data_IF_036402615386
#
_entry.id   IF_036402615386
#
_cell.length_a   1.000
_cell.length_b   1.000
_cell.length_c   1.000
_cell.angle_alpha   90.00
_cell.angle_beta   90.00
_cell.angle_gamma   90.00
#
_symmetry.space_group_name_H-M   'P 1'
#
loop_
_entity.id
_entity.type
_entity.pdbx_description
1 polymer ?
#
# COMPACT_ATOMS: atom_id res chain seq x y z
N UNK A 1 -45.85 31.31 12.87
CA UNK A 1 -44.66 32.27 13.21
C UNK A 1 -45.17 32.87 13.86
N UNK A 2 -44.89 32.72 15.35
CA UNK A 2 -44.58 33.71 16.47
C UNK A 2 -43.20 33.77 16.81
N UNK A 3 -43.07 35.42 16.23
CA UNK A 3 -41.67 36.02 17.17
C UNK A 3 -41.74 36.50 18.51
N UNK A 4 -40.51 35.87 19.52
CA UNK A 4 -40.85 36.17 20.30
C UNK A 4 -39.71 37.38 20.77
N UNK A 5 -40.32 38.63 21.28
CA UNK A 5 -39.07 40.00 21.29
C UNK A 5 -38.51 40.16 22.80
N UNK A 6 -37.32 39.87 23.08
CA UNK A 6 -36.65 39.90 24.48
C UNK A 6 -36.17 41.60 24.42
N UNK A 7 -36.80 42.39 25.15
CA UNK A 7 -35.89 43.57 25.65
C UNK A 7 -34.66 43.47 27.02
N UNK A 8 -33.85 43.83 26.15
CA UNK A 8 -32.17 44.10 27.17
C UNK A 8 -32.93 45.65 27.66
N UNK A 9 -32.78 45.96 28.97
CA UNK A 9 -32.64 47.15 29.78
C UNK A 9 -31.53 47.20 29.89
N UNK A 10 -30.50 48.33 29.23
CA UNK A 10 -29.73 48.89 30.06
C UNK A 10 -29.08 49.87 29.11
N UNK A 11 -29.27 50.96 29.34
CA UNK A 11 -29.03 52.60 29.40
C UNK A 11 -28.37 52.80 27.52
N UNK A 12 -29.58 53.59 27.04
CA UNK A 12 -30.12 54.27 25.83
C UNK A 12 -29.10 53.53 24.49
N UNK A 13 -29.92 53.01 24.15
CA UNK A 13 -30.26 52.35 22.82
C UNK A 13 -31.03 51.35 22.57
N UNK A 14 -31.92 50.97 22.46
CA UNK A 14 -32.62 49.72 22.20
C UNK A 14 -32.49 49.26 21.17
N UNK A 15 -31.66 48.09 20.68
CA UNK A 15 -31.25 47.36 19.89
C UNK A 15 -32.51 46.16 20.17
N UNK A 16 -32.91 46.11 18.36
CA UNK A 16 -33.82 44.54 18.26
C UNK A 16 -32.97 43.91 18.00
N UNK A 17 -33.16 42.48 18.60
CA UNK A 17 -32.07 40.81 18.12
C UNK A 17 -33.28 40.17 17.68
N UNK A 18 -33.78 40.50 15.96
CA UNK A 18 -34.55 38.77 15.54
C UNK A 18 -33.94 37.57 15.54
N UNK A 19 -34.02 36.45 16.64
CA UNK A 19 -33.65 34.92 16.00
C UNK A 19 -34.35 34.55 15.07
N UNK A 20 -34.26 34.23 14.48
CA UNK A 20 -34.13 33.22 13.43
C UNK A 20 -33.96 31.83 14.24
N UNK A 21 -35.62 31.08 14.64
CA UNK A 21 -35.15 29.37 15.27
C UNK A 21 -35.52 28.78 14.17
N UNK A 22 -34.61 28.37 12.93
CA UNK A 22 -34.98 27.44 12.17
C UNK A 22 -34.77 26.25 13.01
N UNK A 23 -35.87 25.64 13.11
CA UNK A 23 -36.22 24.28 13.47
C UNK A 23 -35.81 23.57 12.48
N UNK A 24 -34.50 22.93 12.39
CA UNK A 24 -33.52 22.09 11.82
C UNK A 24 -34.25 20.76 11.86
N UNK A 25 -35.19 20.26 11.04
CA UNK A 25 -36.14 18.69 11.20
C UNK A 25 -34.55 18.02 10.75
N UNK A 26 -34.18 17.22 11.50
CA UNK A 26 -33.24 16.04 11.76
C UNK A 26 -33.53 15.23 10.82
N UNK A 27 -33.95 14.82 9.72
CA UNK A 27 -34.12 13.54 9.04
C UNK A 27 -33.70 12.44 10.09
N UNK A 28 -33.81 11.59 10.40
CA UNK A 28 -33.04 10.20 11.46
C UNK A 28 -31.99 9.56 10.01
N UNK A 29 -30.94 10.09 10.29
CA UNK A 29 -30.06 9.08 9.38
C UNK A 29 -29.70 8.23 9.69
N UNK A 30 -30.49 7.42 8.52
CA UNK A 30 -30.47 5.99 8.69
C UNK A 30 -29.53 5.36 8.61
N UNK A 31 -28.51 4.50 9.63
CA UNK A 31 -27.83 4.28 9.44
C UNK A 31 -27.99 2.48 9.24
N UNK A 32 -27.14 2.07 7.92
CA UNK A 32 -26.80 0.77 7.44
C UNK A 32 -25.79 0.19 7.90
N UNK A 33 -25.85 -0.80 8.59
CA UNK A 33 -24.21 -1.64 8.76
C UNK A 33 -24.07 -2.94 8.39
N UNK A 34 -23.24 -2.91 7.08
CA UNK A 34 -22.78 -4.33 6.50
C UNK A 34 -21.23 -4.50 7.15
N UNK A 35 -21.51 -6.03 7.73
CA UNK A 35 -20.56 -6.88 7.46
C UNK A 35 -19.53 -6.72 6.40
N UNK A 36 -18.09 -6.53 7.05
CA UNK A 36 -17.14 -6.07 6.27
C UNK A 36 -16.57 -7.74 5.01
N UNK A 37 -16.96 -8.64 5.64
CA UNK A 37 -17.15 -9.70 5.05
C UNK A 37 -18.26 -10.18 3.97
N UNK A 38 -19.59 -9.54 4.40
CA UNK A 38 -20.08 -9.41 3.30
C UNK A 38 -19.80 -8.73 1.99
N UNK A 39 -18.99 -8.05 2.15
CA UNK A 39 -18.44 -7.15 0.67
C UNK A 39 -17.82 -8.05 -0.37
N UNK A 40 -18.57 -8.55 -1.32
CA UNK A 40 -17.12 -8.94 -2.66
C UNK A 40 -17.02 -7.70 -3.54
N UNK A 41 -15.53 -8.21 -3.73
CA UNK A 41 -14.93 -7.72 -4.49
C UNK A 41 -14.64 -8.07 -6.01
N UNK A 42 -15.16 -7.82 -7.40
CA UNK A 42 -14.99 -8.46 -8.66
C UNK A 42 -13.08 -8.19 -8.31
N UNK A 43 -12.59 -9.65 -9.19
CA UNK A 43 -10.96 -9.40 -9.27
C UNK A 43 -10.83 -8.02 -10.10
N UNK A 44 -10.01 -7.42 -9.99
CA UNK A 44 -8.93 -5.76 -10.46
C UNK A 44 -10.07 -4.72 -9.49
N UNK A 45 -11.37 -4.75 -9.01
CA UNK A 45 -11.66 -4.22 -8.69
C UNK A 45 -10.73 -3.47 -7.11
N UNK A 46 -10.91 -2.17 -6.81
CA UNK A 46 -10.75 -1.34 -5.83
C UNK A 46 -12.04 -0.39 -4.96
N UNK A 47 -12.00 -0.48 -3.68
CA UNK A 47 -12.40 0.14 -2.46
C UNK A 47 -11.89 0.71 -1.48
N UNK A 48 -12.57 2.04 -1.40
CA UNK A 48 -11.89 2.96 -0.13
C UNK A 48 -12.47 3.45 0.85
N UNK A 49 -12.51 3.46 2.04
CA UNK A 49 -12.80 3.65 3.14
C UNK A 49 -12.46 4.59 4.01
N UNK A 50 -13.10 6.14 4.08
CA UNK A 50 -12.83 6.89 5.13
C UNK A 50 -12.94 6.93 6.16
N UNK A 51 -12.23 7.62 7.29
CA UNK A 51 -12.86 8.47 8.17
C UNK A 51 -12.28 6.67 9.30
N UNK A 52 -11.74 5.88 8.87
CA UNK A 52 -11.66 5.14 10.21
C UNK A 52 -10.24 5.22 11.00
N UNK A 53 -10.74 4.59 11.67
CA UNK A 53 -8.98 4.84 13.24
C UNK A 53 -8.60 3.58 12.81
N UNK A 54 -7.04 4.01 13.19
CA UNK A 54 -6.24 2.71 13.02
C UNK A 54 -6.94 1.32 13.70
N UNK A 55 -7.71 1.63 14.74
CA UNK A 55 -8.42 0.14 15.75
C UNK A 55 -9.67 -0.31 14.28
N UNK A 56 -10.20 0.48 13.98
CA UNK A 56 -11.03 0.09 12.73
C UNK A 56 -10.27 -0.59 11.91
N UNK A 57 -9.32 -0.38 11.45
CA UNK A 57 -8.51 -1.13 10.11
C UNK A 57 -8.18 -2.54 10.93
N UNK A 58 -7.11 -2.55 11.97
CA UNK A 58 -7.12 -3.42 12.77
C UNK A 58 -7.91 -4.59 12.83
N UNK A 59 -9.12 -4.02 13.58
CA UNK A 59 -10.68 -4.83 13.46
C UNK A 59 -10.90 -5.29 11.70
N UNK A 60 -10.68 -5.00 11.19
CA UNK A 60 -11.25 -5.18 9.53
C UNK A 60 -10.33 -6.07 8.93
N UNK A 61 -8.94 -6.11 9.37
CA UNK A 61 -7.89 -7.15 9.15
C UNK A 61 -8.35 -8.01 9.67
N UNK A 62 -8.84 -7.88 10.86
CA UNK A 62 -9.14 -9.65 11.71
C UNK A 62 -10.13 -10.14 10.88
N UNK A 63 -11.03 -9.53 10.85
CA UNK A 63 -12.08 -9.81 10.45
C UNK A 63 -12.41 -10.92 9.26
N UNK A 64 -11.56 -10.38 7.88
CA UNK A 64 -10.94 -10.51 6.54
C UNK A 64 -10.12 -12.16 7.32
N UNK A 65 -9.52 -11.92 7.75
CA UNK A 65 -8.63 -12.83 8.59
C UNK A 65 -7.35 -13.42 6.91
N UNK A 66 -6.26 -14.05 7.22
CA UNK A 66 -4.73 -14.30 6.81
C UNK A 66 -5.38 -15.12 5.88
N UNK A 67 -6.54 -15.74 5.15
CA UNK A 67 -6.56 -16.29 4.17
C UNK A 67 -7.28 -15.31 2.88
N UNK A 68 -7.38 -14.08 3.42
CA UNK A 68 -8.31 -13.31 1.92
C UNK A 68 -7.52 -13.33 0.71
N UNK A 69 -8.06 -12.79 -0.52
CA UNK A 69 -7.60 -12.71 -1.78
C UNK A 69 -7.68 -11.57 -1.71
N UNK A 70 -7.63 -10.54 -1.09
CA UNK A 70 -8.17 -8.96 -1.34
C UNK A 70 -6.28 -8.54 -0.64
N UNK A 71 -5.84 -7.15 -0.90
CA UNK A 71 -4.97 -6.69 -0.51
C UNK A 71 -5.51 -5.21 0.00
N UNK A 72 -4.28 -4.96 0.91
CA UNK A 72 -4.89 -3.74 2.09
C UNK A 72 -4.12 -2.65 1.89
N UNK A 73 -4.08 -1.50 1.58
CA UNK A 73 -3.23 0.04 2.53
C UNK A 73 -3.82 0.47 3.44
N UNK A 74 -3.54 1.29 4.47
CA UNK A 74 -4.30 1.71 5.22
C UNK A 74 -3.02 3.16 5.60
N UNK A 75 -3.55 4.66 5.99
CA UNK A 75 -2.55 5.45 5.48
C UNK A 75 -3.80 6.83 5.95
N UNK A 76 -3.68 7.66 7.35
CA UNK A 76 -4.40 8.63 7.47
C UNK A 76 -6.15 8.77 7.43
N UNK A 77 -6.55 7.06 8.19
CA UNK A 77 -8.19 7.04 7.91
C UNK A 77 -8.50 6.87 6.95
N UNK A 78 -7.63 6.38 5.98
CA UNK A 78 -8.17 5.93 4.75
C UNK A 78 -7.27 4.81 4.76
N UNK A 79 -8.62 3.55 3.99
CA UNK A 79 -8.10 2.60 3.83
C UNK A 79 -8.61 1.94 2.21
N UNK A 80 -8.12 0.83 1.99
CA UNK A 80 -8.27 0.93 0.27
C UNK A 80 -8.18 -1.15 0.17
N UNK A 81 -8.88 -1.59 -0.20
CA UNK A 81 -9.19 -2.66 -0.18
C UNK A 81 -9.22 -2.95 -1.51
N UNK A 82 -8.11 -3.90 -2.50
CA UNK A 82 -7.55 -3.98 -3.60
C UNK A 82 -8.22 -6.17 -3.93
N UNK A 83 -9.26 -6.46 -4.76
CA UNK A 83 -9.11 -7.32 -5.16
C UNK A 83 -7.78 -8.23 -6.56
N UNK A 84 -6.46 -8.53 -6.15
CA UNK A 84 -5.89 -8.66 -7.59
C UNK A 84 -6.96 -9.15 -8.63
N UNK A 85 -5.91 -9.04 -9.93
CA UNK A 85 -6.07 -10.05 -11.64
C UNK A 85 -5.30 -11.04 -11.29
N UNK A 86 -5.76 -12.19 -11.76
CA UNK A 86 -4.48 -13.11 -12.11
C UNK A 86 -3.64 -12.80 -12.59
N UNK A 87 -3.80 -12.15 -13.73
CA UNK A 87 -2.93 -11.67 -14.94
C UNK A 87 -1.72 -10.63 -14.14
N UNK A 88 -2.41 -9.76 -13.29
CA UNK A 88 -1.14 -9.19 -12.47
C UNK A 88 -0.35 -10.00 -11.57
N UNK A 89 -0.94 -11.12 -11.23
CA UNK A 89 -0.54 -11.81 -9.63
C UNK A 89 1.06 -12.13 -10.80
N UNK A 90 0.87 -13.05 -11.80
CA UNK A 90 2.39 -13.13 -12.48
C UNK A 90 3.70 -12.40 -13.07
N UNK A 91 3.36 -11.40 -12.94
CA UNK A 91 4.52 -10.20 -13.43
C UNK A 91 5.32 -10.01 -12.27
N UNK A 92 4.82 -9.50 -11.12
CA UNK A 92 5.30 -9.40 -9.53
C UNK A 92 6.15 -10.86 -9.22
N UNK A 93 5.47 -11.69 -9.36
CA UNK A 93 6.70 -13.46 -9.09
C UNK A 93 7.64 -13.31 -9.71
N UNK A 94 7.68 -13.23 -11.33
CA UNK A 94 8.39 -13.51 -11.68
C UNK A 94 9.50 -12.09 -11.67
N UNK A 95 9.18 -11.37 -11.38
CA UNK A 95 9.98 -9.90 -11.07
C UNK A 95 10.80 -10.39 -9.62
N UNK A 96 10.01 -10.87 -8.54
CA UNK A 96 11.05 -11.50 -7.28
C UNK A 96 11.97 -12.73 -7.86
N UNK A 97 11.83 -13.63 -8.60
CA UNK A 97 12.66 -14.51 -8.83
C UNK A 97 13.26 -14.03 -9.49
N UNK A 98 13.45 -12.81 -10.37
CA UNK A 98 14.59 -12.26 -11.15
C UNK A 98 15.70 -11.82 -10.19
N UNK A 99 14.89 -10.98 -9.44
CA UNK A 99 15.47 -10.29 -7.92
C UNK A 99 16.81 -11.45 -7.24
N UNK A 100 15.79 -12.32 -6.72
CA UNK A 100 16.43 -12.92 -5.98
C UNK A 100 17.70 -13.96 -7.43
N UNK A 101 17.25 -14.09 -8.50
CA UNK A 101 18.38 -14.63 -9.31
C UNK A 101 20.10 -14.37 -9.39
N UNK A 102 19.16 -12.62 -9.59
CA UNK A 102 20.52 -12.04 -9.96
C UNK A 102 20.77 -11.64 -7.96
N UNK A 103 20.39 -11.59 -7.17
CA UNK A 103 20.63 -12.13 -5.82
C UNK A 103 21.89 -12.89 -5.17
N UNK A 104 21.44 -14.49 -5.90
CA UNK A 104 22.57 -15.32 -5.59
C UNK A 104 23.66 -15.13 -6.61
N UNK A 105 23.53 -14.55 -7.39
CA UNK A 105 25.11 -14.60 -8.18
C UNK A 105 25.39 -13.85 -7.49
N UNK A 106 25.46 -12.77 -7.11
CA UNK A 106 25.97 -11.99 -6.16
C UNK A 106 26.31 -12.09 -5.03
N UNK A 107 26.31 -13.49 -4.37
CA UNK A 107 26.29 -14.18 -3.32
C UNK A 107 25.70 -13.09 -2.33
N UNK A 108 24.56 -12.35 -2.16
CA UNK A 108 23.83 -11.74 -0.91
C UNK A 108 22.44 -12.59 -0.43
N UNK A 109 22.80 -12.45 1.12
CA UNK A 109 21.88 -12.92 1.56
C UNK A 109 20.56 -11.79 0.86
N UNK A 110 19.36 -12.45 1.29
CA UNK A 110 18.16 -12.10 1.42
C UNK A 110 16.94 -13.08 2.02
N UNK A 111 15.62 -12.11 2.33
CA UNK A 111 14.33 -12.80 2.91
C UNK A 111 13.36 -12.61 1.77
N UNK A 112 12.54 -12.86 1.61
CA UNK A 112 11.18 -12.96 0.86
C UNK A 112 9.99 -13.04 1.47
N UNK A 113 9.47 -11.97 1.97
CA UNK A 113 8.36 -12.24 3.00
C UNK A 113 6.88 -11.83 2.09
N UNK A 114 6.66 -12.07 0.30
CA UNK A 114 5.91 -12.18 0.02
C UNK A 114 5.30 -10.60 0.16
N UNK A 115 3.54 -11.13 0.51
CA UNK A 115 2.69 -10.23 0.47
C UNK A 115 1.93 -9.57 1.82
N UNK A 116 3.11 -10.10 3.03
CA UNK A 116 2.63 -9.81 4.28
C UNK A 116 2.66 -8.20 4.92
N UNK A 117 1.49 -8.41 5.60
CA UNK A 117 0.77 -7.24 6.08
C UNK A 117 2.27 -6.63 6.86
N UNK A 118 2.64 -5.40 6.13
CA UNK A 118 3.75 -4.48 6.83
C UNK A 118 2.66 -3.44 7.14
N UNK A 119 3.00 -3.28 8.63
CA UNK A 119 2.61 -2.13 9.85
C UNK A 119 3.26 -1.70 10.85
N UNK A 120 3.37 -0.30 10.84
CA UNK A 120 3.75 0.25 12.09
C UNK A 120 2.20 0.87 13.07
N UNK A 121 1.79 0.31 14.01
CA UNK A 121 0.99 1.06 14.98
C UNK A 121 0.48 2.41 14.92
N UNK A 122 -0.42 2.99 14.56
CA UNK A 122 -1.37 4.08 14.66
C UNK A 122 -0.72 4.77 13.27
N UNK A 123 0.32 4.10 12.44
CA UNK A 123 0.88 5.62 11.64
C UNK A 123 0.36 4.99 10.18
N UNK A 124 0.54 3.24 9.62
CA UNK A 124 0.31 2.83 8.24
C UNK A 124 0.16 1.34 8.33
N UNK A 125 0.09 1.11 7.76
CA UNK A 125 0.14 -0.49 7.11
C UNK A 125 -0.80 -0.36 5.23
N UNK A 126 0.18 -1.55 5.04
CA UNK A 126 0.43 -2.07 3.34
C UNK A 126 0.79 -3.94 3.55
N UNK A 127 0.26 -3.84 2.25
CA UNK A 127 0.32 -5.53 2.04
C UNK A 127 0.93 -4.88 0.29
N UNK A 128 2.37 -5.52 0.20
CA UNK A 128 2.82 -5.32 -1.11
C UNK A 128 2.68 -6.61 -1.65
N UNK A 129 2.40 -6.20 -3.12
CA UNK A 129 2.52 -7.57 -3.40
C UNK A 129 3.73 -8.70 -3.56
N UNK A 130 4.65 -7.72 -2.96
CA UNK A 130 6.46 -8.58 -2.99
C UNK A 130 7.15 -7.66 -2.40
N UNK A 131 7.42 -8.38 -1.00
CA UNK A 131 8.77 -7.29 -0.59
C UNK A 131 9.58 -7.73 0.39
N UNK A 132 10.99 -7.96 -0.53
CA UNK A 132 12.21 -8.32 0.19
C UNK A 132 13.03 -7.40 1.81
N UNK A 133 14.02 -8.17 1.86
CA UNK A 133 14.63 -7.81 2.78
C UNK A 133 16.08 -8.08 2.21
N UNK A 134 17.38 -7.46 2.26
CA UNK A 134 18.38 -7.99 1.40
C UNK A 134 19.85 -6.97 2.31
N UNK A 135 19.21 -5.92 2.53
CA UNK A 135 20.63 -5.40 3.61
C UNK A 135 20.14 -5.67 4.66
N UNK A 136 18.88 -5.79 5.61
CA UNK A 136 18.52 -6.35 6.45
C UNK A 136 17.95 -7.61 6.77
N UNK A 137 18.20 -8.60 5.78
CA UNK A 137 17.77 -9.81 5.87
C UNK A 137 17.88 -10.71 7.38
N UNK A 138 19.67 -10.79 7.72
CA UNK A 138 19.92 -11.13 9.03
C UNK A 138 18.74 -10.91 10.45
N UNK A 139 18.05 -9.58 10.11
CA UNK A 139 17.24 -8.56 10.98
C UNK A 139 16.23 -9.03 11.06
N UNK A 140 15.71 -9.31 10.55
CA UNK A 140 14.49 -10.33 9.89
C UNK A 140 13.94 -12.16 10.28
N UNK A 141 15.17 -12.69 9.90
CA UNK A 141 15.28 -14.31 9.92
C UNK A 141 14.97 -14.38 11.79
N UNK A 142 13.38 -15.58 10.77
CA UNK A 142 12.46 -16.34 12.28
C UNK A 142 11.51 -15.43 12.98
N UNK A 143 11.40 -13.51 12.26
CA UNK A 143 10.19 -13.29 12.36
C UNK A 143 8.78 -13.48 11.83
N UNK A 144 8.10 -13.70 12.97
CA UNK A 144 6.94 -14.12 12.95
C UNK A 144 5.85 -13.04 12.37
N UNK A 145 5.87 -12.19 12.97
CA UNK A 145 4.87 -10.77 12.76
C UNK A 145 5.89 -9.71 12.24
N UNK A 146 5.01 -9.30 11.34
CA UNK A 146 6.23 -8.13 10.36
C UNK A 146 6.06 -6.64 11.17
N UNK A 147 6.02 -6.32 12.08
CA UNK A 147 5.61 -4.84 12.85
C UNK A 147 6.70 -3.95 12.94
N UNK A 148 6.80 -3.13 12.27
CA UNK A 148 8.15 -1.76 11.74
C UNK A 148 8.10 -0.94 13.16
N UNK A 149 7.61 -0.91 13.92
CA UNK A 149 7.94 -0.77 15.23
C UNK A 149 9.25 -1.48 15.89
N UNK A 150 9.57 -2.87 15.50
CA UNK A 150 10.41 -3.42 16.07
C UNK A 150 11.12 -3.98 15.10
N UNK A 151 11.23 -4.09 14.23
CA UNK A 151 11.90 -4.29 12.61
C UNK A 151 12.14 -3.54 11.80
N UNK A 152 13.53 -3.34 10.93
CA UNK A 152 13.28 -2.06 9.68
C UNK A 152 12.43 -2.44 8.96
N UNK A 153 11.62 -1.50 8.10
CA UNK A 153 11.24 -1.99 6.65
C UNK A 153 12.03 -2.74 5.74
N UNK A 154 10.86 -3.48 5.15
CA UNK A 154 12.07 -4.12 3.32
C UNK A 154 12.53 -2.78 2.83
N UNK A 155 13.85 -3.68 2.23
CA UNK A 155 14.54 -3.19 1.67
C UNK A 155 14.00 -2.34 0.06
N UNK A 156 13.24 -3.61 -0.12
CA UNK A 156 12.69 -3.38 -1.57
C UNK A 156 11.30 -3.77 -1.59
N UNK A 157 9.95 -3.06 -2.04
CA UNK A 157 9.22 -3.80 -2.07
C UNK A 157 8.79 -3.65 -3.63
N UNK A 158 7.78 -4.83 -4.55
CA UNK A 158 7.33 -4.79 -5.73
C UNK A 158 6.23 -4.78 -5.77
N UNK A 159 5.60 -4.47 -6.68
CA UNK A 159 4.15 -3.65 -6.92
C UNK A 159 3.88 -3.97 -8.69
N UNK A 160 2.51 -4.70 -8.90
CA UNK A 160 2.38 -4.97 -10.07
C UNK A 160 0.72 -4.17 -9.98
N UNK A 161 1.19 -3.11 -10.93
CA UNK A 161 -0.49 -2.00 -11.42
C UNK A 161 -0.78 -1.24 -10.58
N UNK A 162 -0.38 -0.79 -9.00
CA UNK A 162 -0.14 0.24 -8.50
C UNK A 162 -0.88 1.71 -8.76
N UNK A 163 -2.28 1.76 -8.74
CA UNK A 163 -2.36 3.28 -9.19
C UNK A 163 -2.95 3.97 -7.76
N UNK A 164 -2.94 3.65 -6.60
CA UNK A 164 -3.18 4.33 -5.95
C UNK A 164 -2.22 5.22 -4.77
N UNK A 165 -3.15 6.51 -4.32
CA UNK A 165 -2.00 7.26 -4.02
C UNK A 165 -1.72 7.07 -2.37
N UNK A 166 -3.00 6.54 -2.09
CA UNK A 166 -2.60 5.59 -0.50
C UNK A 166 -1.90 4.54 0.00
N UNK A 167 -1.70 3.91 -1.03
CA UNK A 167 -0.34 3.01 -1.06
C UNK A 167 0.92 3.20 -1.04
N UNK A 168 1.16 4.13 -1.95
CA UNK A 168 2.61 4.69 -1.77
C UNK A 168 2.58 5.96 -0.85
N UNK A 169 1.49 6.83 -0.01
CA UNK A 169 2.15 7.40 1.58
C UNK A 169 2.06 6.27 2.53
N UNK A 170 0.97 4.80 2.05
CA UNK A 170 2.00 4.25 3.03
C UNK A 170 3.37 3.75 3.25
N UNK A 171 3.92 3.16 2.12
CA UNK A 171 5.09 3.22 2.06
C UNK A 171 6.14 3.82 2.21
N UNK A 172 5.25 5.26 2.07
CA UNK A 172 6.48 6.51 2.62
C UNK A 172 6.50 6.79 4.13
N UNK A 173 5.31 6.65 4.83
CA UNK A 173 4.96 6.53 6.25
C UNK A 173 5.55 5.27 6.71
N UNK A 174 5.68 4.31 5.99
CA UNK A 174 6.95 3.01 6.93
C UNK A 174 7.86 3.26 6.87
N UNK A 175 8.69 4.57 6.16
CA UNK A 175 9.84 4.49 5.41
C UNK A 175 10.67 2.83 4.58
N UNK A 176 9.70 2.60 3.59
CA UNK A 176 10.24 1.77 2.82
C UNK A 176 11.48 2.58 1.79
N UNK A 177 12.51 2.19 1.56
CA UNK A 177 13.46 2.94 0.94
C UNK A 177 13.78 3.19 -0.84
N UNK A 178 12.45 1.79 -1.14
CA UNK A 178 12.82 1.27 -2.48
C UNK A 178 11.75 0.40 -2.99
N UNK A 179 10.62 1.18 -4.15
CA UNK A 179 9.55 0.63 -4.26
C UNK A 179 9.35 0.36 -5.97
N UNK A 180 9.18 -0.97 -6.34
CA UNK A 180 9.28 -1.12 -7.93
C UNK A 180 8.09 -1.44 -8.67
N UNK A 181 7.31 -0.36 -9.36
CA UNK A 181 5.94 -0.53 -9.95
C UNK A 181 5.88 -1.26 -11.24
N UNK A 182 5.33 -2.10 -11.47
CA UNK A 182 5.51 -2.64 -13.00
C UNK A 182 4.12 -2.34 -13.38
N UNK A 183 3.82 -1.79 -14.53
CA UNK A 183 2.72 -1.54 -14.86
C UNK A 183 3.00 -1.54 -16.72
N UNK A 184 1.79 -2.29 -17.16
CA UNK A 184 1.95 -1.91 -18.78
C UNK A 184 3.80 -2.52 -19.79
N UNK A 185 3.89 -3.64 -18.99
CA UNK A 185 5.35 -3.76 -19.36
C UNK A 185 6.71 -2.98 -19.47
N UNK A 186 6.25 -1.74 -18.36
CA UNK A 186 7.20 -0.83 -18.09
C UNK A 186 7.71 -0.89 -16.39
N UNK A 187 8.96 -1.02 -16.12
CA UNK A 187 9.41 -0.78 -14.51
C UNK A 187 9.50 0.50 -14.28
N UNK A 188 8.82 1.10 -13.19
CA UNK A 188 9.37 2.30 -12.98
C UNK A 188 9.97 1.58 -11.02
N UNK A 189 11.17 2.77 -10.80
CA UNK A 189 11.48 2.63 -9.63
C UNK A 189 11.63 4.01 -8.41
N UNK A 190 10.98 4.12 -7.44
CA UNK A 190 10.31 4.95 -6.83
C UNK A 190 11.43 4.99 -5.44
N UNK A 191 12.31 5.94 -5.34
CA UNK A 191 13.31 6.08 -3.72
C UNK A 191 13.02 6.94 -2.89
N UNK A 192 12.69 6.48 -1.56
CA UNK A 192 12.16 7.38 -0.86
C UNK A 192 13.53 8.25 -0.30
N UNK A 193 12.86 9.81 -0.45
CA UNK A 193 13.96 10.72 -0.56
C UNK A 193 13.56 11.55 1.41
N UNK A 194 14.09 12.51 1.82
CA UNK A 194 14.11 12.71 2.85
C UNK A 194 11.93 13.00 3.23
N UNK A 195 11.68 13.57 1.97
CA UNK A 195 10.13 14.29 2.32
C UNK A 195 9.06 13.30 1.32
N UNK A 196 9.83 12.59 -0.11
CA UNK A 196 8.95 12.07 -0.57
C UNK A 196 9.24 11.09 -1.69
N UNK A 197 8.69 10.37 -2.51
CA UNK A 197 9.17 9.09 -3.57
C UNK A 197 9.90 10.09 -4.53
N UNK A 198 11.15 9.86 -5.43
CA UNK A 198 11.09 10.62 -6.32
C UNK A 198 11.69 9.52 -7.47
N UNK A 199 10.86 9.49 -8.43
CA UNK A 199 11.09 8.00 -9.43
C UNK A 199 12.94 8.51 -10.36
N UNK A 200 13.51 7.18 -10.66
CA UNK A 200 15.01 7.05 -10.39
C UNK A 200 15.30 6.03 -12.28
N UNK A 201 16.09 6.12 -12.62
CA UNK A 201 16.26 5.01 -13.59
C UNK A 201 17.45 4.30 -12.79
N UNK A 202 17.79 4.86 -11.46
CA UNK A 202 18.56 3.63 -11.06
C UNK A 202 18.38 3.07 -9.77
N UNK A 203 18.44 2.04 -9.25
CA UNK A 203 18.45 1.19 -8.34
C UNK A 203 19.15 1.02 -7.44
N UNK A 204 19.05 1.50 -6.22
CA UNK A 204 20.41 1.89 -5.26
C UNK A 204 20.27 0.32 -4.80
N UNK A 205 19.67 -0.70 -5.25
CA UNK A 205 20.01 -2.05 -4.33
C UNK A 205 20.70 -2.75 -5.86
N UNK A 206 20.85 -2.00 -6.40
CA UNK A 206 20.91 -3.04 -8.09
C UNK A 206 21.71 -1.33 -8.78
N UNK A 207 23.11 -1.21 -8.55
CA UNK A 207 23.75 0.24 -9.14
C UNK A 207 24.03 0.04 -10.38
N UNK A 208 25.08 -1.23 -10.41
CA UNK A 208 25.45 -1.31 -11.72
C UNK A 208 24.31 -2.38 -13.00
N UNK A 209 22.92 -2.03 -12.76
CA UNK A 209 22.49 -2.84 -13.85
C UNK A 209 21.05 -1.66 -14.17
N UNK A 210 21.05 -1.74 -15.22
CA UNK A 210 20.26 -1.08 -15.63
C UNK A 210 18.49 -1.85 -15.62
N UNK A 211 18.18 -1.68 -14.62
CA UNK A 211 17.00 -2.36 -13.89
C UNK A 211 15.92 -2.40 -14.74
N UNK A 212 15.30 -0.89 -14.90
CA UNK A 212 14.41 -0.23 -15.91
C UNK A 212 14.29 -0.87 -17.14
N UNK A 213 15.35 -1.51 -17.33
CA UNK A 213 15.15 -1.81 -19.49
C UNK A 213 15.28 -3.64 -19.31
N UNK A 214 16.30 -3.83 -17.93
CA UNK A 214 16.05 -5.53 -17.90
C UNK A 214 14.76 -6.57 -17.83
N UNK A 215 14.60 -5.61 -16.55
CA UNK A 215 13.02 -6.36 -16.05
C UNK A 215 12.21 -6.64 -16.83
N UNK A 216 11.39 -5.44 -17.58
CA UNK A 216 10.53 -5.95 -18.57
C UNK A 216 10.74 -6.87 -19.66
N UNK A 217 11.90 -7.05 -20.37
CA UNK A 217 12.47 -7.55 -21.03
C UNK A 217 12.55 -9.21 -20.67
N UNK A 218 13.04 -9.73 -19.04
CA UNK A 218 13.01 -10.73 -18.47
C UNK A 218 11.59 -10.99 -18.75
N UNK A 219 10.35 -10.15 -17.92
CA UNK A 219 9.41 -10.58 -17.57
C UNK A 219 9.03 -11.23 -19.20
N UNK A 220 9.17 -10.35 -19.95
CA UNK A 220 8.51 -10.62 -21.46
C UNK A 220 9.12 -12.03 -21.75
N UNK A 221 10.28 -12.26 -21.55
CA UNK A 221 11.07 -13.85 -22.22
C UNK A 221 10.34 -14.68 -20.81
N UNK A 222 10.40 -14.42 -19.96
CA UNK A 222 9.60 -15.34 -18.94
C UNK A 222 8.47 -15.76 -19.59
N UNK A 223 7.39 -15.33 -19.91
CA UNK A 223 5.91 -15.23 -20.28
C UNK A 223 6.09 -16.40 -21.55
N UNK A 224 6.74 -15.91 -22.64
CA UNK A 224 6.91 -16.31 -23.77
C UNK A 224 7.64 -17.88 -23.78
N UNK A 225 8.74 -17.66 -23.08
CA UNK A 225 9.53 -18.77 -22.92
C UNK A 225 9.53 -20.07 -21.85
N UNK A 226 9.15 -19.26 -20.42
CA UNK A 226 8.67 -19.90 -19.53
C UNK A 226 9.61 -19.85 -18.48
N UNK A 227 9.66 -19.39 -17.40
CA UNK A 227 9.79 -18.53 -16.35
C UNK A 227 11.71 -19.53 -16.14
N UNK A 228 11.45 -20.95 -16.09
CA UNK A 228 12.53 -21.38 -15.35
C UNK A 228 13.45 -21.10 -16.68
N UNK A 229 13.71 -20.87 -17.65
CA UNK A 229 14.17 -21.11 -19.08
C UNK A 229 15.08 -19.40 -18.77
N UNK A 230 14.46 -18.58 -19.22
CA UNK A 230 14.55 -17.07 -18.50
C UNK A 230 15.62 -17.43 -17.46
N UNK A 231 15.28 -17.63 -15.99
CA UNK A 231 15.88 -17.78 -15.36
C UNK A 231 17.37 -18.37 -15.37
N UNK A 232 17.60 -19.30 -15.99
CA UNK A 232 18.94 -19.62 -16.06
C UNK A 232 19.71 -19.22 -17.21
N UNK A 233 18.81 -18.47 -18.09
CA UNK A 233 19.62 -17.57 -19.28
C UNK A 233 20.22 -16.37 -18.50
N UNK A 234 19.29 -15.78 -17.44
CA UNK A 234 19.80 -14.85 -16.92
C UNK A 234 21.22 -14.88 -15.70
N UNK A 235 21.21 -16.32 -15.17
CA UNK A 235 21.96 -16.81 -14.16
C UNK A 235 23.58 -16.92 -15.12
N UNK A 236 23.56 -17.60 -16.83
CA UNK A 236 24.51 -17.89 -16.93
C UNK A 236 25.14 -16.32 -17.91
N UNK A 237 24.50 -15.58 -17.67
CA UNK A 237 24.96 -13.69 -18.49
C UNK A 237 25.38 -13.10 -17.38
N UNK A 238 24.86 -13.21 -15.61
CA UNK A 238 25.55 -12.35 -14.81
C UNK A 238 26.70 -13.04 -13.93
N UNK A 239 27.17 -14.61 -14.14
CA UNK A 239 28.50 -15.00 -14.12
C UNK A 239 29.45 -14.66 -15.12
#
# INVERSE_FOLDING_TARGET
>A
MRRIIKRASNNRSSVLVATDNKQQTTNPSMTITIPIDAIELAPGSMMSIHNLSWQDFETILTQLGETRSTRMAYYRGTLEIMSPLALHERPHRIIADIVKAILEVQERDWEDFGSTTLKRPEVAGVEPDTCLYIQNANRVRGCTDMNLSAYPPPDLAIESDVTSKTTLDAYKALRVPEVWIYRNNRLTIHILTDCDYAETAISPTFPDLAIIEIIPQLVKKAIDEGTSKMLRGLKAQLR
#
